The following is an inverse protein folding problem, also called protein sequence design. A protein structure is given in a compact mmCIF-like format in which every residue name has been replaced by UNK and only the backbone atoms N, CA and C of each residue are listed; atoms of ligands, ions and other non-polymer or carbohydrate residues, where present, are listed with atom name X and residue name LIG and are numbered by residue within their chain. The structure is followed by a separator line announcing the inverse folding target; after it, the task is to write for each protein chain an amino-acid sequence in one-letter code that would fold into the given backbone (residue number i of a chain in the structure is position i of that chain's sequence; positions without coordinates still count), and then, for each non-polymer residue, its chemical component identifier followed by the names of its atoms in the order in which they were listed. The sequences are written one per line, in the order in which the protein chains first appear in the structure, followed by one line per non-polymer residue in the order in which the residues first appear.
data_IF_329924231867
#
_entry.id   IF_329924231867
#
_cell.length_a   1.000
_cell.length_b   1.000
_cell.length_c   1.000
_cell.angle_alpha   90.00
_cell.angle_beta   90.00
_cell.angle_gamma   90.00
#
_symmetry.space_group_name_H-M   'P 1'
#
loop_
_entity.id
_entity.type
_entity.pdbx_description
1 polymer ?
#
# COMPACT_ATOMS: atom_id res chain seq x y z
N UNK A 1 -41.78 -33.26 13.34
CA UNK A 1 -40.33 -32.84 13.62
C UNK A 1 -39.33 -34.01 13.02
N UNK A 2 -38.21 -33.66 12.29
CA UNK A 2 -36.90 -33.06 12.74
C UNK A 2 -36.33 -31.91 12.90
N UNK A 3 -34.97 -32.22 13.36
CA UNK A 3 -34.19 -30.76 13.81
C UNK A 3 -32.84 -30.92 12.83
N UNK A 4 -32.34 -29.95 12.73
CA UNK A 4 -31.27 -29.50 12.52
C UNK A 4 -30.66 -29.12 11.42
N UNK A 5 -30.16 -28.36 11.12
CA UNK A 5 -28.88 -27.45 10.19
C UNK A 5 -27.76 -27.54 10.51
N UNK A 6 -26.80 -27.71 9.37
CA UNK A 6 -25.29 -27.64 9.71
C UNK A 6 -25.05 -26.58 8.03
N UNK A 7 -24.33 -25.55 8.96
CA UNK A 7 -23.78 -24.47 8.17
C UNK A 7 -22.40 -25.24 7.45
N UNK A 8 -22.18 -25.56 6.23
CA UNK A 8 -21.05 -26.50 5.34
C UNK A 8 -20.42 -25.01 5.08
N UNK A 9 -19.40 -24.56 5.64
CA UNK A 9 -18.14 -23.74 5.30
C UNK A 9 -17.29 -24.60 4.20
N UNK A 10 -17.08 -23.78 3.21
CA UNK A 10 -15.97 -24.31 2.36
C UNK A 10 -14.59 -24.66 2.96
N UNK A 11 -13.99 -25.54 2.31
CA UNK A 11 -12.51 -25.88 2.81
C UNK A 11 -11.37 -24.57 2.54
N UNK A 12 -10.63 -24.68 3.03
CA UNK A 12 -9.46 -23.71 2.80
C UNK A 12 -8.80 -23.94 1.29
N UNK A 13 -8.49 -22.52 0.50
CA UNK A 13 -7.88 -23.06 -0.73
C UNK A 13 -6.29 -22.60 -0.31
N UNK A 14 -5.64 -23.71 -0.02
CA UNK A 14 -4.19 -23.65 -0.09
C UNK A 14 -3.74 -23.25 -1.19
N UNK A 15 -2.91 -22.12 -1.43
CA UNK A 15 -1.79 -21.33 -2.15
C UNK A 15 -0.80 -22.03 -1.94
N UNK A 16 0.17 -23.14 -3.31
CA UNK A 16 1.14 -23.09 -2.83
C UNK A 16 2.01 -22.13 -3.25
N UNK A 17 2.62 -21.50 -2.11
CA UNK A 17 3.79 -20.80 -2.47
C UNK A 17 4.72 -21.34 -2.98
N UNK A 18 5.48 -21.65 -4.04
CA UNK A 18 6.54 -22.10 -4.70
C UNK A 18 7.34 -21.38 -4.01
N UNK A 19 8.30 -21.55 -3.57
CA UNK A 19 9.75 -20.71 -2.74
C UNK A 19 10.58 -21.81 -4.02
N UNK A 20 11.33 -20.78 -5.11
CA UNK A 20 12.33 -21.23 -5.79
C UNK A 20 13.88 -21.33 -4.67
N UNK A 21 13.55 -22.26 -4.30
CA UNK A 21 15.83 -22.28 -3.71
C UNK A 21 16.92 -22.46 -5.00
N UNK A 22 17.33 -21.28 -5.17
CA UNK A 22 18.52 -21.13 -5.94
C UNK A 22 19.57 -22.56 -5.68
N UNK A 23 20.73 -22.34 -6.39
CA UNK A 23 21.44 -23.67 -6.57
C UNK A 23 22.29 -23.95 -5.78
N UNK A 24 22.81 -21.74 -5.32
CA UNK A 24 24.28 -21.55 -5.17
C UNK A 24 24.37 -21.46 -3.71
N UNK A 25 23.93 -22.06 -2.40
CA UNK A 25 24.19 -21.55 -1.26
C UNK A 25 23.99 -23.43 -0.60
N UNK A 26 25.28 -23.48 -0.23
CA UNK A 26 25.58 -24.62 1.03
C UNK A 26 24.82 -25.24 1.53
N UNK A 27 24.86 -25.76 2.21
CA UNK A 27 23.72 -27.08 3.44
C UNK A 27 23.73 -25.79 4.68
N UNK A 28 23.22 -25.08 4.69
CA UNK A 28 22.53 -24.11 5.59
C UNK A 28 22.25 -25.36 7.50
N UNK A 29 22.93 -24.75 8.53
CA UNK A 29 23.24 -25.79 9.68
C UNK A 29 21.52 -26.29 9.95
N UNK A 30 21.88 -27.18 10.48
CA UNK A 30 20.34 -27.43 10.75
C UNK A 30 19.92 -27.50 11.67
N UNK A 31 18.68 -26.46 12.39
CA UNK A 31 17.80 -26.25 13.50
C UNK A 31 17.02 -27.35 13.50
N UNK A 32 17.54 -27.99 14.82
CA UNK A 32 16.61 -29.05 14.76
C UNK A 32 15.32 -28.66 15.68
N UNK A 33 14.07 -28.21 15.47
CA UNK A 33 12.84 -28.24 15.96
C UNK A 33 12.26 -29.67 16.04
N UNK A 34 11.64 -30.20 17.33
CA UNK A 34 10.84 -30.99 17.64
C UNK A 34 9.66 -31.30 16.81
N UNK A 35 9.44 -33.21 16.27
CA UNK A 35 8.43 -33.16 15.56
C UNK A 35 7.12 -33.64 16.45
N UNK A 36 5.76 -32.58 15.96
CA UNK A 36 4.18 -33.46 16.85
C UNK A 36 4.38 -34.37 16.57
N UNK A 37 3.78 -35.69 17.05
CA UNK A 37 3.53 -37.02 16.30
C UNK A 37 2.27 -36.69 15.41
N UNK A 38 2.10 -37.29 14.75
CA UNK A 38 0.92 -37.48 13.52
C UNK A 38 1.16 -37.15 12.21
N UNK A 39 2.11 -36.56 11.70
CA UNK A 39 2.21 -36.05 10.48
C UNK A 39 2.92 -37.77 9.49
N UNK A 40 2.39 -38.13 8.41
CA UNK A 40 2.88 -38.85 7.94
C UNK A 40 3.12 -38.32 6.10
N UNK A 41 4.25 -37.96 6.17
CA UNK A 41 4.62 -37.48 4.37
C UNK A 41 4.98 -38.61 3.83
N UNK A 42 3.75 -38.71 2.53
CA UNK A 42 4.04 -39.46 1.69
C UNK A 42 4.33 -39.16 0.71
N UNK A 43 5.88 -39.69 0.34
CA UNK A 43 6.90 -39.04 -0.59
C UNK A 43 6.07 -40.44 -1.50
N UNK A 44 5.05 -39.61 -2.93
CA UNK A 44 4.94 -40.57 -3.84
C UNK A 44 5.82 -40.72 -4.73
N UNK A 45 6.07 -41.57 -4.90
CA UNK A 45 7.19 -42.14 -6.32
C UNK A 45 6.63 -41.50 -7.02
N UNK A 46 7.34 -41.48 -8.49
CA UNK A 46 6.98 -40.96 -9.68
C UNK A 46 6.92 -42.44 -10.20
N UNK A 47 6.07 -41.91 -11.31
CA UNK A 47 5.94 -43.42 -12.40
C UNK A 47 7.27 -43.37 -13.54
N UNK A 48 8.18 -44.53 -13.14
CA UNK A 48 9.03 -44.53 -14.13
C UNK A 48 8.59 -45.09 -15.02
N UNK A 49 9.16 -43.86 -16.47
CA UNK A 49 8.47 -44.26 -17.35
C UNK A 49 9.81 -44.39 -18.17
N UNK A 50 10.09 -45.60 -18.48
CA UNK A 50 11.19 -45.98 -19.84
C UNK A 50 12.91 -45.25 -19.27
N UNK A 51 13.48 -45.94 -18.64
CA UNK A 51 14.89 -46.28 -18.54
C UNK A 51 15.84 -44.57 -18.51
N UNK A 52 15.40 -43.45 -18.72
CA UNK A 52 16.30 -42.28 -18.55
C UNK A 52 16.19 -41.65 -17.55
N UNK A 53 16.60 -40.36 -17.32
CA UNK A 53 16.67 -39.50 -16.08
C UNK A 53 15.82 -38.44 -16.60
N UNK A 54 14.79 -37.89 -16.60
CA UNK A 54 14.30 -36.71 -17.07
C UNK A 54 15.09 -35.36 -17.22
N UNK A 55 16.04 -35.16 -17.12
CA UNK A 55 16.83 -33.90 -17.11
C UNK A 55 17.85 -34.14 -18.28
N UNK A 56 18.49 -35.91 -18.70
CA UNK A 56 18.48 -35.85 -19.97
C UNK A 56 18.23 -35.57 -21.17
N UNK A 57 16.69 -34.98 -21.42
CA UNK A 57 16.10 -34.81 -21.99
C UNK A 57 15.60 -33.48 -22.50
N UNK A 58 16.59 -32.35 -22.04
CA UNK A 58 16.25 -31.08 -22.32
C UNK A 58 17.45 -30.61 -22.85
N UNK A 59 16.82 -29.65 -23.99
CA UNK A 59 17.61 -29.22 -24.88
C UNK A 59 18.89 -27.79 -24.03
N UNK A 60 20.26 -28.62 -24.34
CA UNK A 60 21.18 -27.81 -23.27
C UNK A 60 21.02 -26.09 -23.82
N UNK A 61 21.39 -25.44 -22.48
CA UNK A 61 20.77 -24.04 -22.48
C UNK A 61 22.09 -23.61 -23.36
N UNK A 62 21.79 -22.21 -24.20
CA UNK A 62 22.80 -21.66 -25.16
C UNK A 62 24.00 -21.28 -24.38
N UNK A 63 25.46 -21.54 -24.27
CA UNK A 63 26.18 -21.53 -24.28
C UNK A 63 26.69 -20.04 -24.47
N UNK A 64 26.95 -19.04 -23.97
CA UNK A 64 28.03 -17.63 -24.49
C UNK A 64 28.46 -17.86 -25.16
N UNK A 65 28.57 -17.09 -26.15
CA UNK A 65 29.27 -16.45 -27.29
C UNK A 65 28.70 -16.08 -28.42
N UNK A 66 27.48 -15.54 -28.02
CA UNK A 66 26.23 -14.69 -29.12
C UNK A 66 26.02 -13.53 -28.23
N UNK A 67 27.10 -12.86 -27.88
CA UNK A 67 26.94 -10.97 -27.79
C UNK A 67 26.22 -10.44 -29.17
N UNK A 68 25.17 -10.59 -28.87
CA UNK A 68 24.04 -9.32 -29.61
C UNK A 68 24.46 -8.37 -30.06
N UNK A 69 24.94 -7.19 -31.00
CA UNK A 69 24.97 -6.00 -30.94
C UNK A 69 24.60 -5.52 -30.72
N UNK A 70 24.55 -4.34 -29.57
CA UNK A 70 23.34 -3.52 -29.59
C UNK A 70 22.86 -3.04 -30.94
N UNK A 71 21.42 -3.13 -30.99
CA UNK A 71 21.10 -2.37 -31.81
C UNK A 71 21.33 -0.86 -32.09
N UNK A 72 21.65 -0.71 -33.54
CA UNK A 72 22.37 1.03 -33.44
C UNK A 72 21.36 2.05 -33.34
N UNK A 73 21.50 3.01 -32.91
CA UNK A 73 21.28 3.71 -32.21
C UNK A 73 20.56 4.79 -33.24
N UNK A 74 18.67 4.16 -33.10
CA UNK A 74 18.18 4.96 -34.12
C UNK A 74 17.95 6.37 -33.60
N UNK A 75 18.43 7.13 -34.72
CA UNK A 75 18.50 8.59 -34.13
C UNK A 75 17.42 8.87 -34.54
N UNK A 76 16.94 9.60 -33.18
CA UNK A 76 15.80 10.12 -32.74
C UNK A 76 15.45 11.34 -33.62
N UNK A 77 15.10 11.62 -34.64
CA UNK A 77 14.15 12.82 -35.23
C UNK A 77 13.71 13.61 -34.12
N UNK A 78 14.59 14.53 -33.96
CA UNK A 78 14.14 15.63 -32.69
C UNK A 78 12.30 15.31 -32.48
N UNK A 79 12.03 15.21 -31.27
CA UNK A 79 11.21 14.90 -30.81
C UNK A 79 11.45 16.77 -29.55
N UNK A 80 10.62 17.32 -30.20
CA UNK A 80 10.30 18.62 -29.32
C UNK A 80 10.40 18.47 -27.71
N UNK A 81 11.32 19.04 -27.09
CA UNK A 81 11.35 18.61 -25.58
C UNK A 81 9.82 18.88 -24.77
N UNK A 82 9.10 17.73 -24.47
CA UNK A 82 8.00 18.11 -24.32
C UNK A 82 8.21 18.44 -22.90
N UNK A 83 7.98 19.89 -22.50
CA UNK A 83 7.77 20.91 -21.55
C UNK A 83 6.97 19.78 -20.53
N UNK A 84 7.57 19.42 -19.33
CA UNK A 84 6.91 18.52 -18.49
C UNK A 84 6.19 20.03 -17.11
N UNK A 85 5.94 21.21 -18.07
CA UNK A 85 5.29 22.42 -17.16
C UNK A 85 4.06 21.97 -17.58
N UNK A 86 3.58 21.52 -16.09
CA UNK A 86 2.32 21.45 -16.23
C UNK A 86 1.80 22.74 -16.20
N UNK A 87 0.20 22.85 -16.88
CA UNK A 87 -0.52 24.02 -17.06
C UNK A 87 -0.79 24.66 -15.73
N UNK A 88 -0.16 25.41 -15.21
CA UNK A 88 -0.32 26.43 -14.04
C UNK A 88 -1.90 27.75 -15.20
N UNK A 89 -3.05 26.49 -14.83
CA UNK A 89 -3.94 27.02 -14.98
C UNK A 89 -5.27 26.27 -14.06
N UNK A 90 -5.93 27.83 -13.43
CA UNK A 90 -6.83 27.54 -12.59
C UNK A 90 -6.33 27.02 -10.99
N UNK A 91 -5.96 28.31 -9.70
CA UNK A 91 -6.04 27.88 -8.86
C UNK A 91 -6.95 26.93 -8.04
N UNK A 92 -6.67 25.59 -8.15
CA UNK A 92 -7.74 24.92 -7.62
C UNK A 92 -7.14 24.58 -6.10
N UNK A 93 -7.82 25.10 -5.02
CA UNK A 93 -7.75 24.73 -3.65
C UNK A 93 -8.52 23.38 -3.36
N UNK A 94 -7.54 22.56 -3.05
CA UNK A 94 -8.04 21.43 -1.96
C UNK A 94 -8.67 21.75 -0.50
N UNK A 95 -9.91 21.00 -0.42
CA UNK A 95 -10.07 21.22 0.75
C UNK A 95 -9.74 19.80 1.78
N UNK A 96 -8.79 20.01 2.49
CA UNK A 96 -8.11 19.03 3.55
C UNK A 96 -8.49 18.65 5.16
N UNK A 97 -8.92 17.28 4.98
CA UNK A 97 -9.34 16.72 6.67
C UNK A 97 -7.77 16.35 7.15
N UNK A 98 -7.55 17.02 8.24
CA UNK A 98 -6.60 15.82 9.20
C UNK A 98 -6.78 15.22 10.21
N UNK A 99 -6.99 14.09 10.45
CA UNK A 99 -7.54 13.02 11.63
C UNK A 99 -6.13 12.05 12.80
N UNK A 100 -6.08 13.02 13.74
CA UNK A 100 -4.70 12.25 14.46
C UNK A 100 -6.08 11.42 15.22
N UNK A 101 -4.82 9.99 15.25
CA UNK A 101 -5.79 8.91 15.94
C UNK A 101 -5.04 8.40 16.97
N UNK A 102 -5.04 9.16 18.29
CA UNK A 102 -4.20 8.79 19.49
C UNK A 102 -5.39 8.90 20.60
N UNK A 103 -5.03 7.65 21.57
CA UNK A 103 -5.64 7.36 23.18
C UNK A 103 -5.40 8.41 23.67
N UNK A 104 -3.80 8.69 23.73
CA UNK A 104 -2.87 9.96 24.16
C UNK A 104 -3.35 11.16 24.20
N UNK A 105 -3.28 11.37 22.87
CA UNK A 105 -3.60 12.70 22.11
C UNK A 105 -5.23 13.11 22.41
N UNK A 106 -6.22 12.27 22.24
CA UNK A 106 -7.19 12.59 22.80
C UNK A 106 -7.99 12.65 24.06
N UNK A 107 -7.07 12.49 25.32
CA UNK A 107 -6.74 12.79 26.60
C UNK A 107 -6.40 14.32 26.71
N UNK A 108 -5.89 14.67 26.11
CA UNK A 108 -4.61 15.81 25.83
C UNK A 108 -3.56 15.55 26.49
N UNK A 109 -3.14 14.11 26.91
CA UNK A 109 -1.73 13.89 27.55
C UNK A 109 -0.56 14.25 26.40
N UNK A 110 -0.51 14.37 25.39
CA UNK A 110 0.63 14.27 24.07
C UNK A 110 0.19 14.90 23.22
N UNK A 111 0.68 16.67 22.96
CA UNK A 111 0.55 17.24 21.96
C UNK A 111 0.63 16.54 20.60
N UNK A 112 -0.54 16.43 19.94
CA UNK A 112 0.06 15.92 18.12
C UNK A 112 0.92 16.71 17.43
N UNK A 113 2.02 16.23 17.40
CA UNK A 113 3.15 17.10 16.11
C UNK A 113 2.92 16.36 14.75
N UNK A 114 2.47 15.22 15.10
CA UNK A 114 2.15 14.87 13.62
C UNK A 114 1.32 15.30 12.42
N UNK A 115 -0.03 15.99 13.11
CA UNK A 115 -0.76 16.84 12.85
C UNK A 115 -0.65 17.95 12.19
N UNK A 116 0.37 18.53 13.06
CA UNK A 116 1.08 19.89 13.07
C UNK A 116 1.99 19.96 11.58
N UNK A 117 2.93 18.46 11.63
CA UNK A 117 3.10 18.28 10.37
C UNK A 117 2.63 18.54 8.85
N UNK A 118 1.64 17.77 9.44
CA UNK A 118 0.51 17.04 8.11
C UNK A 118 0.19 18.86 7.38
N UNK A 119 -0.09 19.87 8.27
CA UNK A 119 -0.40 21.34 8.65
C UNK A 119 0.76 21.82 7.21
N UNK A 120 1.77 21.94 8.12
CA UNK A 120 3.07 22.73 7.43
C UNK A 120 3.01 21.87 5.59
N UNK A 121 3.27 21.15 5.37
CA UNK A 121 3.38 19.98 4.47
C UNK A 121 2.32 20.50 3.16
N UNK A 122 0.59 20.66 3.69
CA UNK A 122 -0.40 20.77 2.80
C UNK A 122 -0.64 22.34 2.71
N UNK A 123 -0.04 23.24 3.55
CA UNK A 123 -0.21 24.36 3.19
C UNK A 123 1.07 25.05 2.16
N UNK A 124 2.01 23.96 2.07
CA UNK A 124 2.85 24.42 0.23
C UNK A 124 2.20 23.88 -0.67
N UNK A 125 1.48 23.12 -0.73
CA UNK A 125 0.59 22.75 -2.01
C UNK A 125 -0.49 23.50 -2.68
N UNK A 126 -0.86 24.54 -1.62
CA UNK A 126 -1.99 25.41 -1.81
C UNK A 126 -3.09 24.78 -1.52
N UNK A 127 -3.32 24.04 -0.87
CA UNK A 127 -4.36 23.01 0.11
C UNK A 127 -4.64 23.80 1.41
N UNK A 128 -5.75 23.81 1.52
CA UNK A 128 -6.63 24.21 2.37
C UNK A 128 -6.84 23.37 3.78
N UNK A 129 -5.94 23.32 4.90
CA UNK A 129 -6.81 22.48 5.90
C UNK A 129 -8.14 23.26 7.08
N UNK A 130 -9.66 22.18 6.18
CA UNK A 130 -10.46 22.97 6.98
C UNK A 130 -11.31 22.31 8.20
N UNK A 131 -10.67 20.55 8.40
CA UNK A 131 -10.96 20.28 9.72
C UNK A 131 -9.31 19.64 10.02
N UNK A 132 -9.68 19.66 11.30
CA UNK A 132 -9.04 18.86 11.88
C UNK A 132 -9.01 18.22 13.26
N UNK A 133 -9.15 17.15 14.05
CA UNK A 133 -9.67 16.78 15.21
C UNK A 133 -8.66 15.64 15.46
N UNK A 134 -8.78 15.08 16.85
CA UNK A 134 -8.14 14.20 17.28
C UNK A 134 -9.22 13.02 17.95
N UNK A 135 -8.72 11.81 18.01
CA UNK A 135 -9.66 10.74 18.01
C UNK A 135 -9.18 9.81 19.31
N UNK A 136 -10.16 9.02 19.60
CA UNK A 136 -9.40 7.60 20.20
C UNK A 136 -8.97 6.70 19.32
N UNK A 137 -8.62 5.63 19.43
CA UNK A 137 -8.30 4.66 18.45
C UNK A 137 -9.45 3.18 18.54
N UNK A 138 -10.34 4.29 18.39
CA UNK A 138 -11.75 3.41 18.57
C UNK A 138 -12.55 3.36 17.23
N UNK A 139 -12.60 2.23 16.55
CA UNK A 139 -12.94 1.84 15.20
C UNK A 139 -13.57 2.74 14.35
N UNK A 140 -14.96 2.52 15.52
CA UNK A 140 -16.44 3.35 14.86
C UNK A 140 -15.96 4.82 15.27
N UNK A 141 -15.12 5.38 16.36
CA UNK A 141 -15.43 6.76 15.88
C UNK A 141 -14.33 7.34 15.19
N UNK A 142 -13.39 6.43 14.68
CA UNK A 142 -13.18 7.00 13.63
C UNK A 142 -13.85 7.00 12.29
N UNK A 143 -14.38 5.93 11.92
CA UNK A 143 -15.19 5.62 10.44
C UNK A 143 -16.20 6.51 10.50
N UNK A 144 -17.41 6.87 11.54
CA UNK A 144 -17.91 7.87 11.71
C UNK A 144 -17.04 9.52 11.19
N UNK A 145 -16.24 9.36 11.64
CA UNK A 145 -15.92 10.85 11.20
C UNK A 145 -15.15 10.83 10.09
N UNK A 146 -14.45 9.84 9.32
CA UNK A 146 -13.97 9.35 7.77
C UNK A 146 -15.34 9.79 6.58
N UNK A 147 -16.50 8.58 7.40
CA UNK A 147 -17.68 9.33 6.36
C UNK A 147 -18.04 10.50 6.62
N UNK A 148 -18.53 11.21 7.80
CA UNK A 148 -19.01 12.36 7.64
C UNK A 148 -18.60 13.34 6.55
N UNK A 149 -16.74 13.43 6.97
CA UNK A 149 -15.74 14.60 6.42
C UNK A 149 -15.62 14.38 4.90
N UNK A 150 -16.31 13.07 4.37
CA UNK A 150 -16.18 12.86 3.11
C UNK A 150 -17.69 13.27 2.22
N UNK A 151 -18.49 12.72 3.11
CA UNK A 151 -20.01 12.96 2.55
C UNK A 151 -20.75 14.45 3.06
N UNK A 152 -20.53 14.97 4.21
CA UNK A 152 -21.09 15.76 4.33
C UNK A 152 -20.24 16.73 4.45
N UNK A 153 -19.37 17.14 4.87
CA UNK A 153 -18.07 18.30 4.62
C UNK A 153 -17.58 18.15 3.26
N UNK A 154 -17.82 17.21 2.35
CA UNK A 154 -17.03 17.06 1.24
C UNK A 154 -15.69 17.26 0.73
N UNK A 155 -14.66 16.77 1.86
CA UNK A 155 -13.75 17.38 1.77
C UNK A 155 -12.67 16.75 0.49
N UNK A 156 -11.15 17.09 0.04
CA UNK A 156 -11.17 16.71 -1.00
C UNK A 156 -10.21 15.23 -0.82
N UNK A 157 -9.10 15.83 0.29
CA UNK A 157 -8.55 14.82 0.66
C UNK A 157 -8.66 14.67 2.53
N UNK A 158 -8.45 13.46 2.81
CA UNK A 158 -8.45 12.99 4.25
C UNK A 158 -7.05 12.32 4.60
N UNK A 159 -6.22 12.77 5.61
CA UNK A 159 -5.25 12.30 5.95
C UNK A 159 -5.21 12.17 7.78
N UNK A 160 -5.28 10.64 7.74
CA UNK A 160 -5.33 10.20 8.77
C UNK A 160 -3.37 9.66 9.71
N UNK A 161 -3.69 9.79 10.97
CA UNK A 161 -1.79 9.97 11.65
C UNK A 161 -2.56 9.14 12.46
N UNK A 162 -1.57 7.95 12.95
CA UNK A 162 -1.82 7.19 13.90
C UNK A 162 -2.62 5.57 13.92
N UNK A 163 -2.37 5.00 14.48
CA UNK A 163 -3.40 3.47 14.80
C UNK A 163 -3.19 2.60 13.42
N UNK A 164 -2.10 2.50 12.62
CA UNK A 164 -1.65 1.51 11.75
C UNK A 164 -0.43 0.96 11.96
N UNK A 165 -0.20 0.41 13.11
CA UNK A 165 1.06 -0.71 13.34
C UNK A 165 0.08 -2.01 13.48
N UNK A 166 1.03 -2.74 14.42
CA UNK A 166 0.42 -4.39 14.47
C UNK A 166 -0.58 -4.40 16.67
N UNK A 167 -0.17 -2.85 16.87
CA UNK A 167 -0.68 -2.74 18.28
C UNK A 167 -2.34 -3.30 18.14
N UNK A 168 -3.01 -4.13 20.14
CA UNK A 168 -4.06 -4.46 19.64
C UNK A 168 -5.29 -3.20 19.61
N UNK A 169 -4.79 -2.10 19.89
CA UNK A 169 -5.65 -0.77 19.72
C UNK A 169 -5.61 -0.51 18.12
N UNK A 170 -4.31 -0.83 17.43
CA UNK A 170 -4.26 0.18 15.88
C UNK A 170 -5.30 -0.74 15.34
N UNK A 171 -6.50 0.27 15.34
CA UNK A 171 -7.82 -0.30 14.07
C UNK A 171 -8.32 1.30 13.01
N UNK A 172 -7.30 1.80 12.51
CA UNK A 172 -7.39 2.64 11.81
C UNK A 172 -7.35 2.40 10.42
N UNK A 173 -6.56 1.11 9.96
CA UNK A 173 -6.33 0.83 8.85
C UNK A 173 -8.15 -0.06 8.77
N UNK A 174 -8.78 -1.52 9.19
CA UNK A 174 -9.91 -1.60 9.32
C UNK A 174 -11.01 -0.47 9.55
N UNK A 175 -10.88 0.45 10.35
CA UNK A 175 -12.36 2.02 10.14
C UNK A 175 -11.67 2.18 8.74
N UNK A 176 -10.91 2.92 8.09
CA UNK A 176 -10.67 2.89 6.44
C UNK A 176 -11.26 2.18 5.73
N UNK A 177 -11.14 1.05 5.78
CA UNK A 177 -11.99 -0.16 4.94
C UNK A 177 -12.92 -0.20 5.16
N UNK A 178 -13.78 -0.11 6.34
CA UNK A 178 -15.25 -0.08 6.78
C UNK A 178 -15.86 1.42 5.54
N UNK A 179 -15.45 2.63 5.14
CA UNK A 179 -15.77 3.66 4.81
C UNK A 179 -15.44 3.85 3.42
N UNK A 180 -14.20 3.75 2.60
CA UNK A 180 -13.74 3.28 1.55
C UNK A 180 -14.58 2.70 0.82
N UNK A 181 -15.17 3.13 -0.66
CA UNK A 181 -15.54 2.59 -1.66
C UNK A 181 -14.72 1.51 -2.65
N UNK A 182 -13.38 2.43 -2.66
CA UNK A 182 -12.70 1.70 -3.79
C UNK A 182 -10.89 1.66 -3.18
N UNK A 183 -10.07 0.92 -2.96
CA UNK A 183 -8.64 0.96 -2.43
C UNK A 183 -8.45 1.80 -3.89
N UNK A 184 -6.71 2.32 -3.15
CA UNK A 184 -5.47 2.79 -3.76
C UNK A 184 -4.46 2.06 -3.53
N UNK A 185 -4.21 0.93 -3.51
CA UNK A 185 -2.94 -0.24 -2.49
C UNK A 185 -1.58 0.88 -3.01
N UNK A 186 -1.62 1.11 -4.75
CA UNK A 186 -0.44 1.67 -5.27
C UNK A 186 0.11 2.91 -4.42
N UNK A 187 -0.72 3.48 -3.90
CA UNK A 187 -0.27 4.94 -3.31
C UNK A 187 0.57 4.08 -1.65
N UNK A 188 0.12 3.25 -1.24
CA UNK A 188 0.42 2.19 0.03
C UNK A 188 1.51 1.84 -0.36
N UNK A 189 1.68 0.93 -1.39
CA UNK A 189 3.01 0.42 -1.70
C UNK A 189 4.10 1.74 -2.13
N UNK A 190 3.99 2.69 -2.57
CA UNK A 190 4.89 3.86 -2.96
C UNK A 190 5.30 4.20 -1.44
N UNK A 191 4.23 4.68 -0.56
CA UNK A 191 5.29 5.19 0.97
C UNK A 191 5.83 3.58 1.45
N UNK A 192 5.59 2.76 1.15
CA UNK A 192 6.26 1.63 1.98
C UNK A 192 7.86 1.26 1.28
N UNK A 193 7.47 1.44 -0.27
CA UNK A 193 8.84 1.30 -0.66
C UNK A 193 9.98 2.22 -0.39
N UNK A 194 9.26 3.31 -0.56
CA UNK A 194 10.36 4.54 0.02
C UNK A 194 10.63 4.29 1.28
N UNK A 195 10.07 4.75 2.53
CA UNK A 195 10.19 4.07 3.87
C UNK A 195 11.08 2.95 3.90
N UNK A 196 11.30 1.74 3.05
CA UNK A 196 12.26 0.80 3.28
C UNK A 196 13.40 1.34 3.14
N UNK A 197 13.55 2.11 1.95
CA UNK A 197 15.09 2.98 1.94
C UNK A 197 15.89 3.33 3.22
N UNK A 198 14.81 3.82 3.93
CA UNK A 198 15.28 4.67 5.15
C UNK A 198 14.76 3.49 6.74
N UNK A 199 14.33 2.71 6.86
CA UNK A 199 13.84 1.86 8.16
C UNK A 199 13.44 0.49 7.24
N UNK A 200 13.98 -0.76 7.93
CA UNK A 200 12.99 -1.97 7.94
C UNK A 200 11.86 -1.67 8.68
N UNK A 201 11.63 -1.14 9.16
CA UNK A 201 10.29 -1.08 10.29
C UNK A 201 9.22 -0.38 9.38
N UNK A 202 9.30 0.22 8.31
CA UNK A 202 8.27 0.31 7.32
C UNK A 202 7.57 -1.09 6.81
N UNK A 203 7.86 -2.42 6.98
CA UNK A 203 7.30 -3.51 6.60
C UNK A 203 6.49 -3.66 7.66
N UNK A 204 5.97 -3.19 9.27
CA UNK A 204 4.92 -3.20 9.99
C UNK A 204 3.91 -2.49 9.89
N UNK A 205 3.30 -1.71 8.76
CA UNK A 205 2.84 -0.30 8.49
C UNK A 205 1.58 -1.60 7.97
N UNK A 206 0.29 -1.87 8.11
CA UNK A 206 -0.96 -1.84 7.45
C UNK A 206 -1.83 -0.49 7.21
N UNK A 207 -0.92 0.61 6.89
CA UNK A 207 -1.92 1.72 6.54
C UNK A 207 -2.42 1.39 4.96
N UNK A 208 -4.05 1.94 4.79
CA UNK A 208 -4.85 1.77 3.47
C UNK A 208 -4.63 2.82 3.04
N UNK A 209 -4.79 3.07 1.36
CA UNK A 209 -5.38 4.15 1.15
C UNK A 209 -6.63 3.92 0.19
N UNK A 210 -7.61 5.07 -0.26
CA UNK A 210 -8.76 4.28 -1.04
C UNK A 210 -9.55 5.58 -0.91
N UNK A 211 -10.28 5.42 -1.92
CA UNK A 211 -11.78 6.94 -2.13
C UNK A 211 -13.19 6.06 -1.65
N UNK A 212 -13.23 7.38 -1.23
CA UNK A 212 -15.11 7.56 -0.61
C UNK A 212 -15.87 7.87 -1.72
N UNK A 213 -16.63 8.33 -2.40
CA UNK A 213 -17.13 8.90 -3.82
C UNK A 213 -16.02 9.88 -4.29
N UNK A 214 -15.72 11.21 -3.73
CA UNK A 214 -14.90 12.23 -4.81
C UNK A 214 -13.58 12.32 -3.47
N UNK A 215 -13.89 11.70 -2.52
CA UNK A 215 -12.87 11.86 -1.26
C UNK A 215 -11.43 10.83 -1.15
N UNK A 216 -10.62 11.45 -1.60
CA UNK A 216 -8.93 10.74 -0.86
C UNK A 216 -9.10 10.10 0.73
N UNK A 217 -8.53 9.04 1.01
CA UNK A 217 -8.60 8.94 2.32
C UNK A 217 -7.17 8.01 2.52
N UNK A 218 -5.91 8.12 3.02
CA UNK A 218 -4.78 8.09 3.27
C UNK A 218 -4.43 8.22 4.38
N UNK A 219 -3.79 6.93 4.82
CA UNK A 219 -3.57 6.48 6.22
C UNK A 219 -1.82 7.05 6.20
N UNK A 220 -1.45 7.47 7.14
CA UNK A 220 -0.09 7.97 7.08
C UNK A 220 0.50 7.36 8.65
N UNK A 221 1.55 7.13 9.02
CA UNK A 221 2.41 6.64 10.35
C UNK A 221 2.11 7.37 11.48
N UNK A 222 2.22 7.41 12.73
CA UNK A 222 2.02 8.17 13.66
C UNK A 222 3.51 9.37 14.16
N UNK A 223 4.33 8.98 13.87
CA UNK A 223 5.79 9.74 14.04
C UNK A 223 5.94 11.05 12.96
N UNK A 224 5.82 12.41 13.59
CA UNK A 224 6.38 13.08 12.77
C UNK A 224 7.24 12.70 11.52
N UNK A 225 7.97 12.59 11.68
CA UNK A 225 8.92 12.28 10.48
C UNK A 225 8.95 11.19 9.43
N UNK A 226 7.93 10.08 10.15
CA UNK A 226 7.75 8.98 9.22
C UNK A 226 6.63 9.99 8.16
N UNK A 227 5.45 10.39 8.73
CA UNK A 227 4.84 11.50 7.93
C UNK A 227 5.26 12.24 6.75
N UNK A 228 6.53 13.40 7.36
CA UNK A 228 7.09 14.28 6.69
C UNK A 228 7.29 13.51 5.14
N UNK A 229 8.39 11.73 5.19
CA UNK A 229 8.85 11.00 4.22
C UNK A 229 7.53 10.32 3.68
N UNK A 230 6.66 10.03 4.23
CA UNK A 230 5.71 9.84 3.32
C UNK A 230 4.85 10.70 2.71
N UNK A 231 4.41 12.03 3.26
CA UNK A 231 4.25 12.47 2.33
C UNK A 231 4.70 13.29 1.45
N UNK A 232 6.18 13.39 0.99
CA UNK A 232 7.10 13.92 0.01
C UNK A 232 7.16 13.16 -1.41
N UNK A 233 6.38 11.73 -0.67
CA UNK A 233 6.35 10.82 -1.98
C UNK A 233 5.13 11.15 -2.37
N UNK A 234 4.04 11.31 -1.66
CA UNK A 234 2.55 11.74 -2.22
C UNK A 234 2.34 12.80 -2.88
N UNK A 235 3.35 14.27 -2.44
CA UNK A 235 3.02 15.51 -2.75
C UNK A 235 2.91 15.67 -4.42
N UNK A 236 3.29 14.87 -5.19
CA UNK A 236 3.53 15.30 -6.39
C UNK A 236 2.13 14.72 -7.37
N UNK A 237 2.03 13.56 -6.65
CA UNK A 237 0.72 12.95 -7.65
C UNK A 237 -0.65 13.24 -6.63
N UNK A 238 -0.70 14.05 -5.66
CA UNK A 238 -2.23 14.22 -5.17
C UNK A 238 -3.18 15.24 -5.75
N UNK A 239 -2.16 16.60 -6.29
CA UNK A 239 -2.97 17.51 -7.27
C UNK A 239 -3.95 16.39 -8.34
N UNK A 240 -3.33 16.05 -9.13
CA UNK A 240 -3.86 15.23 -10.13
C UNK A 240 -4.54 13.94 -9.62
N UNK A 241 -4.37 13.23 -8.65
CA UNK A 241 -5.26 12.12 -7.96
C UNK A 241 -6.79 12.85 -7.79
N UNK A 242 -6.19 13.82 -7.14
CA UNK A 242 -7.83 14.37 -6.30
C UNK A 242 -8.58 15.48 -7.40
N UNK A 243 -7.89 15.67 -8.29
CA UNK A 243 -8.72 16.27 -10.02
C UNK A 243 -9.39 15.08 -10.47
N UNK A 244 -8.85 13.74 -10.70
CA UNK A 244 -9.61 12.79 -11.35
C UNK A 244 -10.16 12.08 -10.34
N UNK A 245 -10.45 12.30 -8.49
CA UNK A 245 -11.54 12.15 -7.73
C UNK A 245 -12.73 12.94 -7.80
N UNK A 246 -12.78 14.34 -8.33
CA UNK A 246 -13.71 15.04 -8.34
C UNK A 246 -14.56 14.82 -9.88
N UNK A 247 -14.23 14.20 -10.55
CA UNK A 247 -14.44 13.66 -12.18
C UNK A 247 -14.25 14.82 -12.78
N UNK A 248 -13.28 16.53 -12.85
CA UNK A 248 -12.52 17.22 -13.15
C UNK A 248 -12.10 16.49 -14.75
N UNK A 249 -12.38 17.01 -15.88
CA UNK A 249 -11.39 16.44 -17.10
C UNK A 249 -10.14 16.70 -16.63
N UNK A 250 -9.01 15.80 -16.11
CA UNK A 250 -7.55 15.78 -16.50
C UNK A 250 -7.24 15.92 -17.48
N UNK A 251 -6.38 16.60 -18.42
CA UNK A 251 -6.07 16.72 -19.81
C UNK A 251 -5.32 15.13 -19.80
N UNK A 252 -5.95 14.23 -19.94
CA UNK A 252 -4.41 13.22 -20.15
C UNK A 252 -4.20 12.91 -22.07
N UNK A 253 -3.11 13.47 -21.64
CA UNK A 253 -2.56 13.60 -23.60
C UNK A 253 -2.51 12.53 -23.81
N UNK A 254 -3.24 11.53 -24.55
CA UNK A 254 -3.08 10.10 -24.82
C UNK A 254 -1.61 10.22 -25.40
N UNK A 255 -0.65 9.61 -24.97
CA UNK A 255 0.31 8.95 -26.12
C UNK A 255 0.59 7.76 -26.12
#
# INVERSE_FOLDING_TARGET
MPIAGGYGYPPPVVHRVLVCATKDQGPLPFLSLPRPPGLWYICRAWPKYGGRKAWESLPPLPTSSHIIPPAPARQRRGGTRLSTAFPQGASVTFRVGILTVSDLGARGLRQDTSGQAIREMMASLGATVERYEVVPDERDQIALRLRRWADEDGLDLVLTTGGTGFGPRDVTPEATRDVIDREAPALVIAMVSEGLKRTPLAMLTRAVAGLRGRTLIVNLPGSPRAVQENLQVLLPVLPHALELARGEPSPHQSS
#
